data_IF_286160196180
#
_entry.id   IF_286160196180
#
_cell.length_a   1.000
_cell.length_b   1.000
_cell.length_c   1.000
_cell.angle_alpha   90.00
_cell.angle_beta   90.00
_cell.angle_gamma   90.00
#
_symmetry.space_group_name_H-M   'P 1'
#
loop_
_entity.id
_entity.type
_entity.pdbx_description
1 polymer ?
#
# COMPACT_ATOMS: atom_id res chain seq x y z
N UNK A 1 65.98 -39.62 25.12
CA UNK A 1 65.96 -38.16 24.63
C UNK A 1 65.16 -38.17 23.44
N UNK A 2 63.78 -37.71 24.17
CA UNK A 2 62.50 -37.21 23.20
C UNK A 2 61.41 -36.41 24.18
N UNK A 3 61.46 -35.31 24.26
CA UNK A 3 60.50 -34.35 25.43
C UNK A 3 59.14 -33.81 24.33
N UNK A 4 58.34 -34.62 24.70
CA UNK A 4 56.75 -34.08 23.75
C UNK A 4 56.50 -33.08 25.07
N UNK A 5 56.46 -31.97 24.24
CA UNK A 5 55.89 -30.74 25.03
C UNK A 5 54.02 -31.04 24.54
N UNK A 6 53.56 -30.88 25.97
CA UNK A 6 52.02 -31.08 25.90
C UNK A 6 51.21 -29.29 25.44
N UNK A 7 51.13 -29.24 24.42
CA UNK A 7 50.28 -28.45 24.66
C UNK A 7 48.92 -27.91 24.85
N UNK A 8 48.75 -26.72 25.97
CA UNK A 8 47.52 -26.32 26.27
C UNK A 8 46.80 -25.25 25.43
N UNK A 9 45.71 -25.93 24.88
CA UNK A 9 45.14 -25.26 23.96
C UNK A 9 43.82 -24.43 24.65
N UNK A 10 44.52 -23.51 25.22
CA UNK A 10 42.91 -22.62 25.50
C UNK A 10 41.84 -22.44 24.69
N UNK A 11 40.59 -23.04 25.27
CA UNK A 11 39.12 -22.48 24.30
C UNK A 11 38.74 -21.30 24.71
N UNK A 12 39.11 -20.11 23.86
CA UNK A 12 38.49 -19.04 23.62
C UNK A 12 37.12 -19.27 23.54
N UNK A 13 36.01 -18.94 24.61
CA UNK A 13 34.83 -19.30 24.02
C UNK A 13 34.00 -17.78 23.80
N UNK A 14 34.05 -17.68 22.11
CA UNK A 14 33.30 -16.56 21.54
C UNK A 14 31.78 -16.27 21.65
N UNK A 15 31.77 -15.25 22.64
CA UNK A 15 30.27 -14.72 23.19
C UNK A 15 29.77 -14.20 21.74
N UNK A 16 28.74 -14.88 21.13
CA UNK A 16 28.08 -14.51 19.92
C UNK A 16 27.01 -13.28 20.41
N UNK A 17 27.41 -12.19 20.14
CA UNK A 17 26.54 -11.12 20.10
C UNK A 17 25.19 -11.43 19.09
N UNK A 18 24.11 -12.11 19.22
CA UNK A 18 23.03 -11.64 18.75
C UNK A 18 22.24 -10.45 18.05
N UNK A 19 22.91 -9.82 17.48
CA UNK A 19 22.34 -8.39 16.49
C UNK A 19 20.99 -8.69 16.22
N UNK A 20 19.94 -8.47 17.16
CA UNK A 20 18.46 -8.61 17.12
C UNK A 20 18.76 -7.63 15.93
N UNK A 21 18.31 -8.22 14.36
CA UNK A 21 17.63 -7.14 13.58
C UNK A 21 16.85 -6.18 13.61
N UNK A 22 17.18 -4.98 13.59
CA UNK A 22 15.87 -3.88 14.33
C UNK A 22 15.00 -4.27 13.50
N UNK A 23 13.62 -4.69 13.59
CA UNK A 23 12.74 -4.17 12.73
C UNK A 23 12.54 -2.63 12.04
N UNK A 24 12.20 -2.95 10.15
CA UNK A 24 12.08 -2.02 9.95
C UNK A 24 11.10 -0.69 10.02
N UNK A 25 10.97 0.77 10.69
CA UNK A 25 9.85 1.22 11.71
C UNK A 25 8.50 0.95 10.35
N UNK A 26 7.58 1.56 11.41
CA UNK A 26 6.38 1.06 10.58
C UNK A 26 5.97 2.71 10.33
N UNK A 27 6.35 2.57 8.68
CA UNK A 27 5.96 4.40 8.50
C UNK A 27 4.43 4.88 8.10
N UNK A 28 3.86 3.90 8.59
CA UNK A 28 2.60 3.64 8.75
C UNK A 28 0.93 3.81 9.93
N UNK A 29 0.12 4.30 10.09
CA UNK A 29 -0.56 4.13 11.27
C UNK A 29 -0.60 3.92 12.01
N UNK A 30 -0.53 3.52 13.67
CA UNK A 30 -0.06 3.94 14.37
C UNK A 30 1.37 3.76 14.71
N UNK A 31 2.22 2.76 13.92
CA UNK A 31 3.39 3.23 13.62
C UNK A 31 4.27 4.29 13.83
N UNK A 32 3.48 5.27 12.87
CA UNK A 32 3.83 6.64 13.65
C UNK A 32 3.76 7.11 14.54
N UNK A 33 2.97 7.02 15.49
CA UNK A 33 3.01 7.22 16.94
C UNK A 33 4.67 7.37 18.05
N UNK A 34 5.62 6.70 17.15
CA UNK A 34 6.89 6.51 18.06
C UNK A 34 7.92 8.26 17.49
N UNK A 35 6.97 8.86 16.55
CA UNK A 35 7.57 10.10 16.04
C UNK A 35 7.04 11.37 16.47
N UNK A 36 8.01 12.63 16.95
CA UNK A 36 7.43 13.50 17.67
C UNK A 36 5.92 14.55 16.88
N UNK A 37 6.16 14.52 15.73
CA UNK A 37 5.40 15.12 14.66
C UNK A 37 4.01 14.88 14.33
N UNK A 38 3.38 13.36 15.17
CA UNK A 38 2.65 12.62 15.49
C UNK A 38 2.29 12.82 16.48
N UNK A 39 0.98 12.31 16.77
CA UNK A 39 0.11 12.31 18.01
C UNK A 39 -1.34 11.40 17.33
N UNK A 40 -1.07 10.13 18.59
CA UNK A 40 -1.81 8.96 18.40
C UNK A 40 -2.96 9.00 19.78
N UNK A 41 -4.02 9.23 18.92
CA UNK A 41 -5.73 9.77 19.52
C UNK A 41 -6.51 8.41 20.01
N UNK A 42 -7.36 8.07 20.93
CA UNK A 42 -8.11 7.14 20.72
C UNK A 42 -9.43 7.67 21.02
N UNK A 43 -10.20 6.50 19.81
CA UNK A 43 -11.67 7.30 19.27
C UNK A 43 -12.24 7.22 20.40
N UNK A 44 -12.81 8.14 20.45
CA UNK A 44 -14.10 7.92 21.76
C UNK A 44 -15.52 6.85 21.45
N UNK A 45 -16.04 6.53 22.11
CA UNK A 45 -17.82 6.35 21.64
C UNK A 45 -18.24 7.50 21.02
N UNK A 46 -19.00 7.19 19.79
CA UNK A 46 -19.93 8.13 18.80
C UNK A 46 -19.14 9.34 18.13
N UNK A 47 -17.19 9.18 17.96
CA UNK A 47 -16.92 9.83 17.44
C UNK A 47 -16.48 9.46 15.66
N UNK A 48 -16.58 9.90 14.87
CA UNK A 48 -16.73 9.36 13.26
C UNK A 48 -15.59 10.18 12.48
N UNK A 49 -14.87 10.21 11.42
CA UNK A 49 -14.32 10.55 10.81
C UNK A 49 -14.67 12.07 10.59
N UNK A 50 -15.99 12.44 10.16
CA UNK A 50 -16.45 13.90 10.07
C UNK A 50 -16.43 14.43 11.52
N UNK A 51 -16.41 13.83 12.44
CA UNK A 51 -16.71 14.22 13.81
C UNK A 51 -15.43 14.94 14.11
N UNK A 52 -14.75 14.30 13.80
CA UNK A 52 -13.16 14.53 14.63
C UNK A 52 -12.71 15.52 13.66
N UNK A 53 -12.52 15.28 12.40
CA UNK A 53 -11.99 16.24 10.83
C UNK A 53 -12.87 16.47 10.17
N UNK A 54 -13.55 17.67 10.44
CA UNK A 54 -14.99 18.68 9.95
C UNK A 54 -14.28 18.96 8.27
N UNK A 55 -13.01 19.06 8.40
CA UNK A 55 -12.69 19.99 7.47
C UNK A 55 -11.83 18.41 6.38
N UNK A 56 -12.39 18.02 4.91
CA UNK A 56 -12.11 17.57 4.24
C UNK A 56 -10.95 16.98 4.34
N UNK A 57 -9.89 17.73 3.35
CA UNK A 57 -8.94 17.96 3.20
C UNK A 57 -7.70 17.43 4.25
N UNK A 58 -7.66 17.93 5.39
CA UNK A 58 -7.35 17.46 7.06
C UNK A 58 -8.10 15.89 7.18
N UNK A 59 -9.33 15.98 6.79
CA UNK A 59 -9.54 14.66 7.11
C UNK A 59 -9.20 13.31 5.89
N UNK A 60 -8.57 13.67 4.86
CA UNK A 60 -7.91 12.94 4.10
C UNK A 60 -6.58 12.70 3.99
N UNK A 61 -5.99 13.55 4.52
CA UNK A 61 -4.62 13.57 4.96
C UNK A 61 -4.34 12.04 6.16
N UNK A 62 -5.42 12.28 7.51
CA UNK A 62 -5.70 11.51 8.15
C UNK A 62 -5.89 10.23 7.84
N UNK A 63 -6.71 10.06 6.97
CA UNK A 63 -7.65 8.79 6.48
C UNK A 63 -6.22 7.84 5.72
N UNK A 64 -5.67 9.06 5.09
CA UNK A 64 -3.98 8.34 4.43
C UNK A 64 -3.25 7.98 4.98
N UNK A 65 -2.47 9.03 6.27
CA UNK A 65 -1.71 8.24 6.64
C UNK A 65 -1.98 6.99 7.69
N UNK A 66 -3.07 6.97 8.05
CA UNK A 66 -3.88 5.54 8.57
C UNK A 66 -3.89 4.39 7.55
N UNK A 67 -3.97 4.63 6.76
CA UNK A 67 -3.87 3.70 5.22
C UNK A 67 -5.44 3.15 5.17
N UNK A 68 -6.28 4.09 6.20
CA UNK A 68 -7.77 3.58 6.06
C UNK A 68 -8.63 4.87 6.09
N UNK A 69 -9.71 4.35 5.59
CA UNK A 69 -10.94 5.49 5.29
C UNK A 69 -12.21 4.88 6.12
N UNK A 70 -12.32 3.53 6.54
CA UNK A 70 -12.92 2.67 7.21
C UNK A 70 -13.86 3.37 8.52
N UNK A 71 -14.71 2.80 8.64
CA UNK A 71 -15.63 2.91 9.89
C UNK A 71 -14.79 3.27 10.80
N UNK A 72 -14.37 4.55 12.03
CA UNK A 72 -14.07 4.41 13.30
C UNK A 72 -14.73 3.63 14.37
N UNK A 73 -14.04 2.92 15.21
CA UNK A 73 -15.08 2.44 16.50
C UNK A 73 -14.57 2.96 17.74
N UNK A 74 -15.61 2.71 18.64
CA UNK A 74 -14.36 3.33 19.97
C UNK A 74 -13.50 2.05 20.89
N UNK A 75 -12.48 3.05 21.31
CA UNK A 75 -11.34 2.35 21.55
C UNK A 75 -10.18 2.28 20.08
N UNK A 76 -10.67 2.31 19.10
CA UNK A 76 -9.40 2.65 18.12
C UNK A 76 -8.23 3.75 18.28
N UNK A 77 -7.09 3.39 18.14
CA UNK A 77 -5.83 4.01 18.02
C UNK A 77 -5.87 4.50 16.56
N UNK A 78 -5.64 6.24 16.35
CA UNK A 78 -5.46 6.48 14.87
C UNK A 78 -4.62 7.33 15.34
N UNK A 79 -3.50 7.65 14.10
CA UNK A 79 -2.18 8.71 14.54
C UNK A 79 -2.92 10.11 13.68
N UNK A 80 -2.41 11.34 14.01
CA UNK A 80 -3.22 12.38 13.69
C UNK A 80 -1.54 13.35 13.12
N UNK A 81 -1.45 14.16 12.48
CA UNK A 81 -0.16 15.12 12.62
C UNK A 81 -0.14 16.21 13.29
N UNK A 82 0.74 16.64 14.31
CA UNK A 82 0.11 17.67 15.09
C UNK A 82 0.14 18.96 14.14
N UNK A 83 1.28 19.11 13.11
CA UNK A 83 0.88 20.08 11.85
C UNK A 83 0.08 20.17 10.78
N UNK A 84 -1.45 19.95 11.30
CA UNK A 84 -2.31 19.25 9.99
C UNK A 84 -2.93 20.47 9.28
N UNK A 85 -3.00 21.13 9.93
CA UNK A 85 -3.66 22.55 9.45
C UNK A 85 -2.39 23.18 7.98
N UNK A 86 -1.25 23.16 8.06
CA UNK A 86 -0.28 23.48 7.00
C UNK A 86 0.14 22.36 6.41
N UNK A 87 -0.09 21.02 6.75
CA UNK A 87 0.25 20.17 6.05
C UNK A 87 -0.33 19.54 4.72
N UNK A 88 0.55 18.89 3.35
CA UNK A 88 -0.29 18.42 2.34
C UNK A 88 -0.09 17.15 2.52
N UNK A 89 -0.51 17.00 1.37
CA UNK A 89 -0.59 14.75 1.17
C UNK A 89 0.80 14.77 0.65
N UNK A 90 1.43 15.28 0.09
CA UNK A 90 2.89 15.43 -0.72
C UNK A 90 3.41 15.12 0.43
N UNK A 91 3.78 15.81 1.73
CA UNK A 91 3.81 15.75 3.65
C UNK A 91 4.29 14.65 3.60
N UNK A 92 3.48 13.58 3.60
CA UNK A 92 3.30 12.33 3.69
C UNK A 92 3.20 10.91 3.11
N UNK A 93 3.91 11.51 1.91
CA UNK A 93 4.45 10.59 0.76
C UNK A 93 5.49 9.54 1.01
N UNK A 94 4.78 8.15 1.01
CA UNK A 94 6.49 6.57 1.32
C UNK A 94 6.49 7.08 0.06
N UNK A 95 6.82 7.66 -0.64
CA UNK A 95 7.48 7.13 -2.09
C UNK A 95 8.06 9.07 -2.77
N UNK A 96 9.56 8.38 -3.64
CA UNK A 96 10.42 9.60 -3.80
C UNK A 96 9.63 10.66 -4.69
N UNK A 97 9.76 11.76 -4.34
CA UNK A 97 9.04 12.92 -5.38
C UNK A 97 9.16 13.04 -6.78
N UNK A 98 10.56 12.42 -7.02
CA UNK A 98 11.14 11.88 -8.38
C UNK A 98 11.66 10.93 -8.50
N UNK A 99 11.62 10.38 -9.31
CA UNK A 99 12.42 8.99 -9.75
C UNK A 99 12.64 9.34 -11.38
N UNK A 100 13.47 8.11 -11.61
CA UNK A 100 14.44 8.10 -13.07
C UNK A 100 13.71 6.76 -13.53
N UNK A 101 12.39 6.75 -14.59
CA UNK A 101 11.82 5.81 -14.95
C UNK A 101 12.98 4.74 -16.12
N UNK A 102 12.83 3.53 -15.95
CA UNK A 102 13.70 2.54 -16.72
C UNK A 102 12.74 2.42 -18.20
N UNK A 103 11.63 3.22 -18.74
CA UNK A 103 11.45 3.04 -19.88
C UNK A 103 10.84 5.00 -19.25
N UNK A 104 10.28 5.30 -20.81
CA UNK A 104 9.35 6.54 -20.65
C UNK A 104 8.17 6.33 -20.42
N UNK A 105 7.23 7.23 -19.82
CA UNK A 105 5.80 7.32 -20.03
C UNK A 105 5.65 6.75 -18.36
N UNK A 106 4.44 7.39 -18.12
CA UNK A 106 3.34 7.16 -16.89
C UNK A 106 3.63 6.33 -16.39
N UNK A 107 3.79 6.05 -14.75
CA UNK A 107 3.83 4.61 -14.68
C UNK A 107 3.07 4.81 -13.19
N UNK A 108 2.30 3.65 -12.24
CA UNK A 108 1.99 3.60 -11.14
C UNK A 108 3.19 2.03 -10.47
N UNK A 109 3.50 2.79 -9.24
CA UNK A 109 3.97 1.95 -8.38
C UNK A 109 3.34 1.75 -7.55
N UNK A 110 2.82 0.10 -6.97
CA UNK A 110 2.03 -0.34 -6.22
C UNK A 110 3.13 -0.92 -4.92
N UNK A 111 2.88 -0.29 -3.40
CA UNK A 111 4.33 -1.05 -2.85
C UNK A 111 3.33 -1.49 -1.96
N UNK A 112 3.56 -3.23 -1.94
CA UNK A 112 3.08 -3.81 -0.84
C UNK A 112 3.20 -3.75 0.59
N UNK A 113 4.45 -3.69 1.29
CA UNK A 113 4.55 -3.71 2.49
C UNK A 113 4.48 -1.71 3.12
N UNK A 114 4.60 -0.90 2.40
CA UNK A 114 3.85 0.31 2.27
C UNK A 114 2.70 0.92 2.65
N UNK A 115 1.82 -0.42 2.05
CA UNK A 115 0.56 -0.28 2.18
C UNK A 115 -0.31 1.18 0.81
N UNK A 116 0.82 1.43 0.25
CA UNK A 116 0.70 2.85 -0.97
C UNK A 116 0.85 2.13 -2.38
N UNK A 117 0.21 3.22 -2.95
CA UNK A 117 0.62 3.44 -4.46
C UNK A 117 0.80 4.93 -4.73
N UNK A 118 2.08 4.78 -5.62
CA UNK A 118 2.04 5.99 -6.07
C UNK A 118 2.14 6.59 -7.60
N UNK A 119 1.69 7.58 -8.32
CA UNK A 119 1.48 8.01 -9.65
C UNK A 119 2.84 9.01 -10.17
N UNK A 120 3.54 8.22 -11.36
CA UNK A 120 4.16 9.37 -11.81
C UNK A 120 4.37 9.92 -12.77
N UNK A 121 4.38 11.25 -13.42
CA UNK A 121 4.30 11.72 -14.71
C UNK A 121 5.45 10.92 -15.69
N UNK A 122 5.51 11.47 -16.77
CA UNK A 122 6.50 10.49 -17.97
C UNK A 122 8.17 11.37 -17.59
N UNK A 123 7.94 12.56 -16.51
CA UNK A 123 9.02 12.73 -16.19
C UNK A 123 9.80 12.06 -15.08
N UNK A 124 8.37 11.24 -14.36
CA UNK A 124 8.94 10.46 -13.02
C UNK A 124 9.15 11.29 -12.44
N UNK A 125 7.98 12.53 -12.40
CA UNK A 125 7.37 13.17 -10.85
C UNK A 125 6.49 12.73 -10.91
N UNK A 126 6.22 12.50 -9.07
CA UNK A 126 5.00 11.84 -8.47
C UNK A 126 4.09 13.17 -8.26
N UNK A 127 2.98 12.65 -8.68
CA UNK A 127 1.79 13.35 -8.89
C UNK A 127 0.89 12.99 -8.14
N UNK A 128 0.78 11.94 -7.78
CA UNK A 128 -0.51 11.75 -6.76
C UNK A 128 0.13 10.54 -5.98
N UNK A 129 -0.24 9.85 -4.78
CA UNK A 129 -0.23 8.80 -4.12
C UNK A 129 -0.80 8.85 -3.01
N UNK A 130 -1.73 7.26 -2.76
CA UNK A 130 -2.58 7.24 -1.51
C UNK A 130 -2.51 5.35 -0.91
N UNK A 131 -3.08 5.13 -0.16
CA UNK A 131 -3.36 3.75 0.56
C UNK A 131 -3.80 3.09 -0.73
N UNK A 132 -3.54 1.73 -0.07
CA UNK A 132 -3.85 0.36 -0.76
C UNK A 132 -4.49 -0.56 0.41
N UNK A 133 -5.14 -1.58 0.20
CA UNK A 133 -5.13 -2.56 0.21
C UNK A 133 -5.26 -3.95 -0.21
N UNK A 134 -3.89 -4.61 -0.31
CA UNK A 134 -3.30 -5.90 -1.80
C UNK A 134 -3.96 -7.25 -1.01
N UNK A 135 -3.43 -7.89 -1.60
CA UNK A 135 -3.91 -9.31 -1.21
C UNK A 135 -3.34 -9.91 -0.41
N UNK A 136 -4.45 -10.36 0.92
CA UNK A 136 -4.18 -11.07 2.01
C UNK A 136 -2.70 -12.16 1.77
N UNK A 137 -2.10 -12.05 2.93
CA UNK A 137 -0.88 -13.32 3.19
C UNK A 137 -1.44 -15.03 2.70
N UNK A 138 -2.92 -15.46 3.06
CA UNK A 138 -3.91 -16.34 2.76
C UNK A 138 -4.81 -16.00 2.66
N UNK A 139 -5.79 -16.66 1.49
CA UNK A 139 -6.93 -16.14 1.43
C UNK A 139 -8.04 -16.69 2.29
N UNK A 140 -8.85 -16.34 2.82
CA UNK A 140 -10.03 -16.56 4.17
C UNK A 140 -11.13 -17.65 3.48
N UNK A 141 -11.13 -17.99 2.13
CA UNK A 141 -12.20 -18.56 2.00
C UNK A 141 -11.71 -19.96 1.00
N UNK A 142 -10.30 -19.82 1.71
CA UNK A 142 -9.66 -21.18 1.20
C UNK A 142 -9.00 -21.65 -0.48
N UNK A 143 -9.60 -20.73 -1.41
CA UNK A 143 -9.58 -20.32 -2.28
C UNK A 143 -8.18 -20.67 -2.98
N UNK A 144 -6.54 -20.76 -2.41
CA UNK A 144 -5.52 -20.34 -2.35
C UNK A 144 -4.73 -21.00 -1.36
N UNK A 145 -3.96 -21.00 -1.12
CA UNK A 145 -2.75 -21.38 -0.35
C UNK A 145 -2.43 -19.32 0.01
N UNK A 146 -2.56 -18.96 -0.69
CA UNK A 146 -2.03 -17.45 -0.80
C UNK A 146 -3.24 -16.61 -1.73
N UNK A 147 -3.20 -15.56 -1.12
CA UNK A 147 -3.83 -14.31 -1.90
C UNK A 147 -3.46 -13.43 -2.01
N UNK A 148 -2.12 -13.21 -2.09
CA UNK A 148 -0.83 -12.31 -2.28
C UNK A 148 -1.17 -11.60 -3.70
N UNK A 149 -1.23 -10.07 -3.63
CA UNK A 149 -0.87 -9.45 -5.12
C UNK A 149 0.27 -10.07 -5.86
N UNK A 150 0.23 -10.27 -6.93
CA UNK A 150 1.69 -10.96 -7.60
C UNK A 150 2.56 -9.49 -7.97
N UNK A 151 3.51 -9.96 -7.78
CA UNK A 151 4.74 -9.36 -7.71
C UNK A 151 5.17 -9.11 -9.23
N UNK A 152 5.46 -8.00 -9.70
CA UNK A 152 6.30 -7.70 -11.53
C UNK A 152 5.77 -6.37 -11.79
N UNK A 153 5.89 -6.53 -13.33
CA UNK A 153 5.90 -5.21 -14.03
C UNK A 153 4.60 -5.49 -14.91
N UNK A 154 3.70 -4.72 -14.92
CA UNK A 154 2.49 -5.10 -15.90
C UNK A 154 2.33 -3.89 -16.60
N UNK A 155 0.98 -3.79 -17.31
CA UNK A 155 0.36 -2.56 -17.71
C UNK A 155 -0.49 -3.06 -17.72
N UNK A 156 -1.58 -1.32 -17.35
CA UNK A 156 -2.79 -1.60 -18.00
C UNK A 156 -3.58 -1.99 -18.97
N UNK A 157 -4.73 -3.24 -19.51
CA UNK A 157 -5.12 -3.74 -20.61
C UNK A 157 -6.55 -3.45 -20.84
N UNK A 158 -7.31 -3.32 -19.60
CA UNK A 158 -8.88 -2.49 -19.46
C UNK A 158 -8.84 -1.85 -18.55
N UNK A 159 -10.01 -0.95 -18.52
CA UNK A 159 -10.53 -0.36 -17.45
C UNK A 159 -12.18 -0.13 -17.39
N UNK A 160 -13.15 -0.54 -16.61
CA UNK A 160 -14.50 0.09 -16.27
C UNK A 160 -14.76 1.21 -15.46
N UNK A 161 -15.90 1.38 -15.41
CA UNK A 161 -16.62 2.46 -14.80
C UNK A 161 -16.83 2.37 -13.16
N UNK A 162 -17.61 3.05 -12.69
CA UNK A 162 -17.77 3.53 -11.46
C UNK A 162 -18.77 2.11 -10.94
N UNK A 163 -19.45 1.29 -12.56
CA UNK A 163 -20.22 0.05 -11.95
C UNK A 163 -19.49 -1.34 -12.00
N UNK A 164 -18.03 -1.03 -12.02
CA UNK A 164 -17.33 -1.91 -12.52
C UNK A 164 -18.13 -3.23 -10.94
N UNK A 165 -18.05 -4.67 -11.80
CA UNK A 165 -17.92 -5.68 -10.85
C UNK A 165 -17.51 -7.10 -10.33
N UNK A 166 -17.22 -7.63 -9.56
CA UNK A 166 -15.86 -8.74 -9.98
C UNK A 166 -17.36 -9.87 -10.51
N UNK A 167 -16.82 -10.54 -11.61
CA UNK A 167 -17.33 -11.86 -11.83
C UNK A 167 -17.21 -13.09 -11.25
N UNK A 168 -16.02 -13.19 -10.49
CA UNK A 168 -15.94 -14.17 -9.38
C UNK A 168 -16.20 -14.05 -7.87
N UNK A 169 -16.06 -13.06 -7.40
CA UNK A 169 -16.67 -12.87 -6.13
C UNK A 169 -17.69 -11.97 -5.55
N UNK A 170 -18.30 -12.31 -4.54
CA UNK A 170 -17.87 -13.26 -3.82
C UNK A 170 -18.34 -14.74 -4.55
N UNK A 171 -17.49 -15.72 -4.35
CA UNK A 171 -17.29 -17.08 -4.89
C UNK A 171 -18.46 -17.72 -4.89
N UNK A 172 -18.93 -17.92 -6.50
CA UNK A 172 -20.02 -19.05 -6.75
C UNK A 172 -21.35 -17.77 -7.21
N UNK A 173 -21.09 -16.75 -6.99
CA UNK A 173 -22.11 -15.73 -7.00
C UNK A 173 -21.75 -14.43 -8.09
N UNK A 174 -19.98 -14.06 -8.15
CA UNK A 174 -20.10 -12.62 -8.76
C UNK A 174 -21.13 -11.37 -7.85
N UNK A 175 -20.33 -10.37 -8.55
CA UNK A 175 -21.14 -9.27 -8.33
C UNK A 175 -20.28 -7.80 -7.41
N UNK A 176 -19.61 -8.68 -6.60
CA UNK A 176 -19.14 -7.90 -5.81
C UNK A 176 -18.43 -6.82 -6.39
N UNK A 177 -18.34 -5.35 -5.75
CA UNK A 177 -18.41 -3.78 -6.06
C UNK A 177 -16.72 -3.48 -6.35
N UNK A 178 -16.25 -2.93 -7.20
CA UNK A 178 -15.30 -3.07 -7.89
C UNK A 178 -15.03 -1.61 -8.68
N UNK A 179 -15.32 -0.23 -8.33
CA UNK A 179 -15.89 0.98 -8.54
C UNK A 179 -14.58 1.42 -9.77
N UNK A 180 -14.31 1.75 -10.61
CA UNK A 180 -13.28 2.27 -11.31
C UNK A 180 -12.14 1.49 -12.11
N UNK A 181 -12.47 0.11 -12.09
CA UNK A 181 -11.54 -1.16 -12.07
C UNK A 181 -11.08 -0.61 -13.12
N UNK A 182 -9.19 -0.98 -13.19
CA UNK A 182 -8.32 -1.06 -13.98
C UNK A 182 -6.77 -2.16 -13.93
N UNK A 183 -7.39 -3.25 -15.21
CA UNK A 183 -6.91 -4.38 -15.09
C UNK A 183 -5.30 -4.51 -15.37
N UNK A 184 -4.81 -4.84 -14.56
CA UNK A 184 -3.07 -5.27 -15.03
C UNK A 184 -2.77 -6.75 -15.61
N UNK A 185 -3.41 -7.48 -14.74
CA UNK A 185 -2.60 -8.65 -15.52
C UNK A 185 -3.95 -9.56 -14.35
N UNK A 186 -4.32 -10.94 -15.48
CA UNK A 186 -5.52 -11.44 -16.06
C UNK A 186 -6.64 -10.78 -14.98
N UNK A 187 -7.20 -11.55 -14.20
CA UNK A 187 -8.54 -10.92 -13.05
C UNK A 187 -7.96 -9.75 -12.12
N UNK A 188 -6.80 -9.51 -12.33
CA UNK A 188 -6.00 -8.04 -11.19
C UNK A 188 -6.34 -6.96 -11.33
N UNK A 189 -6.69 -6.36 -10.44
CA UNK A 189 -7.21 -4.96 -11.17
C UNK A 189 -6.86 -3.91 -10.05
N UNK A 190 -6.23 -2.74 -10.28
CA UNK A 190 -6.71 -1.81 -9.14
C UNK A 190 -7.75 -1.13 -9.23
N UNK A 191 -8.88 -0.80 -7.89
CA UNK A 191 -10.06 -0.48 -7.98
C UNK A 191 -10.49 0.18 -6.90
N UNK A 192 -11.35 0.56 -6.67
CA UNK A 192 -11.64 1.50 -5.50
C UNK A 192 -13.09 0.89 -4.82
N UNK A 193 -12.62 0.25 -3.40
CA UNK A 193 -13.14 -0.09 -2.13
C UNK A 193 -13.64 0.48 -1.23
N UNK A 194 -14.96 0.37 -0.66
CA UNK A 194 -15.38 0.51 0.50
C UNK A 194 -14.94 -0.15 1.57
N UNK A 195 -13.96 -1.10 1.55
CA UNK A 195 -13.12 -1.82 3.06
C UNK A 195 -11.53 -1.55 2.44
N UNK A 196 -10.56 -0.44 3.05
CA UNK A 196 -9.35 -0.21 3.22
C UNK A 196 -8.84 -0.44 4.65
N UNK A 197 -8.88 -1.67 5.24
CA UNK A 197 -8.21 -1.55 6.27
C UNK A 197 -7.51 -1.62 7.15
N UNK A 198 -6.31 -1.15 6.42
CA UNK A 198 -4.98 -0.53 7.08
C UNK A 198 -3.61 -1.70 6.61
N UNK A 199 -4.49 -2.83 6.38
CA UNK A 199 -3.69 -4.00 5.85
C UNK A 199 -4.10 -4.27 5.04
N UNK A 200 -3.28 -5.56 3.82
CA UNK A 200 -3.68 -6.35 3.33
C UNK A 200 -4.54 -7.48 3.14
N UNK A 201 -6.32 -7.27 2.64
CA UNK A 201 -6.80 -8.03 2.80
C UNK A 201 -7.84 -8.58 1.65
N UNK A 202 -7.65 -8.18 0.43
CA UNK A 202 -7.79 -8.78 -0.72
C UNK A 202 -7.68 -9.65 -1.17
N UNK A 203 -8.47 -10.20 -2.21
CA UNK A 203 -8.03 -11.58 -2.80
C UNK A 203 -7.03 -11.14 -3.78
N UNK A 204 -6.34 -10.80 -4.07
CA UNK A 204 -5.08 -10.50 -5.28
C UNK A 204 -5.00 -9.13 -5.61
N UNK A 205 -6.31 -8.37 -6.05
CA UNK A 205 -6.42 -7.58 -6.53
C UNK A 205 -5.89 -6.28 -5.44
N UNK A 206 -5.54 -4.83 -5.96
CA UNK A 206 -5.09 -3.90 -5.26
C UNK A 206 -6.50 -2.82 -4.83
N UNK A 207 -7.20 -2.93 -3.56
CA UNK A 207 -8.14 -2.17 -2.86
C UNK A 207 -7.77 -0.50 -3.04
N UNK A 208 -8.42 0.54 -3.25
CA UNK A 208 -7.79 1.93 -3.25
C UNK A 208 -8.85 2.84 -2.61
N UNK A 209 -9.05 4.06 -1.85
CA UNK A 209 -9.85 4.78 -1.99
C UNK A 209 -10.45 4.86 -3.25
N UNK A 210 -12.25 4.98 -2.98
CA UNK A 210 -12.95 4.84 -4.34
C UNK A 210 -12.47 6.38 -5.21
N UNK A 211 -12.38 7.21 -4.42
CA UNK A 211 -11.74 8.36 -5.00
C UNK A 211 -10.31 8.91 -6.05
N UNK A 212 -9.63 8.13 -5.44
CA UNK A 212 -8.31 7.67 -6.06
C UNK A 212 -8.27 6.74 -7.33
N UNK A 213 -9.02 5.83 -7.62
CA UNK A 213 -9.57 4.72 -8.49
C UNK A 213 -10.07 5.74 -9.64
N UNK A 214 -11.14 6.42 -8.74
CA UNK A 214 -11.95 7.26 -9.79
C UNK A 214 -10.79 8.42 -10.63
N UNK A 215 -9.73 8.58 -9.91
CA UNK A 215 -8.77 9.50 -10.52
C UNK A 215 -7.48 9.30 -11.21
N UNK A 216 -7.60 7.64 -11.27
CA UNK A 216 -6.78 6.81 -11.74
C UNK A 216 -7.23 7.09 -12.90
N UNK A 217 -8.26 6.11 -12.95
CA UNK A 217 -9.10 5.78 -13.97
C UNK A 217 -9.40 6.61 -15.03
N UNK A 218 -9.63 8.31 -14.62
CA UNK A 218 -10.52 9.26 -15.48
C UNK A 218 -8.67 10.07 -16.33
N UNK A 219 -8.10 10.21 -15.59
CA UNK A 219 -7.47 11.67 -15.34
C UNK A 219 -5.39 10.85 -15.65
N UNK A 220 -5.34 9.56 -15.06
CA UNK A 220 -3.74 9.19 -15.19
C UNK A 220 -3.81 7.80 -16.64
N UNK A 221 -4.51 6.54 -15.99
CA UNK A 221 -4.31 6.06 -16.63
C UNK A 221 -4.88 5.86 -18.30
N UNK A 222 -3.62 5.44 -18.83
CA UNK A 222 -4.00 5.58 -20.36
C UNK A 222 -4.10 3.86 -20.82
N UNK A 223 -4.89 3.32 -21.56
CA UNK A 223 -5.15 2.04 -22.70
C UNK A 223 -3.88 2.38 -23.52
N UNK A 224 -3.90 1.09 -24.04
CA UNK A 224 -2.76 0.70 -25.22
C UNK A 224 -3.74 1.48 -26.96
N UNK A 225 -2.95 2.53 -27.30
CA UNK A 225 -3.46 3.01 -28.28
C UNK A 225 -1.72 3.83 -29.19
N UNK A 226 -2.29 4.21 -30.36
CA UNK A 226 -1.14 4.73 -30.89
C UNK A 226 -0.06 5.53 -30.43
N UNK A 227 -0.76 6.41 -29.88
CA UNK A 227 -0.11 7.30 -29.51
C UNK A 227 1.19 7.08 -28.14
N UNK A 228 0.51 6.19 -27.70
CA UNK A 228 1.60 5.46 -26.58
C UNK A 228 2.07 4.28 -27.01
N UNK A 229 2.75 3.97 -28.09
CA UNK A 229 3.08 2.77 -28.97
C UNK A 229 2.51 1.55 -28.40
N UNK A 230 1.17 1.21 -28.40
CA UNK A 230 0.19 0.43 -28.07
C UNK A 230 0.43 -0.25 -26.26
N UNK A 231 1.05 0.39 -25.48
CA UNK A 231 1.66 0.44 -24.53
C UNK A 231 0.28 0.82 -23.12
N UNK A 232 -0.06 0.24 -22.74
CA UNK A 232 -1.01 0.78 -21.09
C UNK A 232 -0.10 1.52 -20.57
N UNK A 233 -0.44 2.07 -19.15
CA UNK A 233 0.02 2.65 -18.39
C UNK A 233 0.78 1.79 -17.54
N UNK A 234 2.20 1.54 -17.34
CA UNK A 234 2.87 0.53 -16.49
C UNK A 234 2.15 0.99 -14.98
N UNK A 235 2.36 -0.71 -14.44
CA UNK A 235 2.70 -0.81 -12.91
C UNK A 235 3.47 -1.50 -12.40
N UNK A 236 4.15 -1.27 -11.47
CA UNK A 236 5.04 -1.68 -11.11
C UNK A 236 4.31 -2.63 -9.76
N UNK A 237 4.41 -3.75 -9.29
CA UNK A 237 4.33 -4.58 -8.27
C UNK A 237 5.14 -4.80 -7.60
N UNK A 238 5.30 -4.06 -6.63
CA UNK A 238 6.80 -4.32 -5.63
C UNK A 238 6.46 -5.49 -4.86
N UNK A 239 7.86 -6.41 -4.58
CA UNK A 239 7.80 -7.82 -3.77
C UNK A 239 7.17 -7.22 -1.83
N UNK A 240 6.83 -8.06 -1.70
CA UNK A 240 6.37 -7.78 0.30
C UNK A 240 7.81 -8.60 0.57
N UNK A 241 8.67 -7.98 1.42
CA UNK A 241 9.82 -8.32 1.80
C UNK A 241 9.95 -8.74 3.73
N UNK A 242 8.90 -8.79 4.07
CA UNK A 242 8.31 -9.61 5.24
C UNK A 242 7.16 -10.86 5.20
N UNK A 243 7.49 -11.94 5.43
CA UNK A 243 6.45 -13.04 5.82
C UNK A 243 6.04 -12.42 7.49
#
# INVERSE_FOLDING_TARGET
>A
MNRQKTMLIALLSTLSLSAKAADKPIYYGTGLCEYPQFECIKVKSGQSWQSLFPNEEQRDIVQRINRTYNYLWAGKTIVVPKNLKNATIMDFSPFPLKITPEEPGKQIIVDQDKLAWGAYDENGRLVKWGPISSGSDKCSDNSSPTCRTKTGIYRIFSKENEKCKSNVFPIGRGGAKMPYCMYFHKGLALHGSDDIPGYRASHGCVRMFTQDAKWLNHEFVELSNEKNHFLGTKVIVRPVTKN
#
